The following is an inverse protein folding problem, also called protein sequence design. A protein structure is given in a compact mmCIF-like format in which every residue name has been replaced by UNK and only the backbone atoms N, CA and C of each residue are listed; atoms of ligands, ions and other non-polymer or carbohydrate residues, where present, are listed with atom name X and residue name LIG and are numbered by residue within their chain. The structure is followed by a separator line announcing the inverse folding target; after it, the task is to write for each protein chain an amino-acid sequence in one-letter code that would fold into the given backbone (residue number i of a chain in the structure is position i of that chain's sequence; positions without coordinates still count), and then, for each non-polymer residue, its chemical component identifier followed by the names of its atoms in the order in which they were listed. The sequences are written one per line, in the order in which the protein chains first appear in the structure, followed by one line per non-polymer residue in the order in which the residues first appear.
data_IF_145143065890
#
_entry.id   IF_145143065890
#
_cell.length_a   1.000
_cell.length_b   1.000
_cell.length_c   1.000
_cell.angle_alpha   90.00
_cell.angle_beta   90.00
_cell.angle_gamma   90.00
#
_symmetry.space_group_name_H-M   'P 1'
#
loop_
_entity.id
_entity.type
_entity.pdbx_description
1 polymer ?
#
# COMPACT_ATOMS: atom_id res chain seq x y z
N UNK A 1 13.26 0.40 18.07
CA UNK A 1 13.26 -1.01 17.71
C UNK A 1 12.01 -1.34 16.84
N UNK A 2 10.83 -0.99 17.52
CA UNK A 2 9.42 -1.13 16.99
C UNK A 2 9.56 -0.82 15.27
N UNK A 3 10.04 0.10 14.98
CA UNK A 3 9.99 0.74 13.57
C UNK A 3 10.59 -0.27 12.88
N UNK A 4 12.45 -0.64 13.14
CA UNK A 4 13.30 -1.47 12.71
C UNK A 4 12.18 -3.04 12.63
N UNK A 5 11.55 -3.72 13.25
CA UNK A 5 11.20 -4.83 13.57
C UNK A 5 9.77 -4.63 12.35
N UNK A 6 9.26 -3.17 12.13
CA UNK A 6 8.13 -3.35 11.42
C UNK A 6 8.61 -3.15 9.54
N UNK A 7 9.98 -2.62 9.72
CA UNK A 7 10.70 -2.09 8.68
C UNK A 7 10.91 -3.36 7.92
N UNK A 8 11.61 -4.59 8.83
CA UNK A 8 12.30 -5.59 8.05
C UNK A 8 10.99 -6.25 7.53
N UNK A 9 9.44 -6.56 8.24
CA UNK A 9 8.28 -7.65 7.96
C UNK A 9 7.43 -6.72 6.84
N UNK A 10 7.78 -5.35 6.38
CA UNK A 10 7.69 -4.54 5.42
C UNK A 10 8.33 -4.91 4.36
N UNK A 11 9.43 -5.10 4.31
CA UNK A 11 10.67 -5.37 3.20
C UNK A 11 10.48 -6.47 2.61
N UNK A 12 10.00 -7.52 3.68
CA UNK A 12 9.88 -8.72 3.01
C UNK A 12 8.67 -9.03 2.71
N UNK A 13 7.57 -8.01 2.76
CA UNK A 13 6.06 -8.09 2.00
C UNK A 13 6.28 -8.08 1.14
N UNK A 14 6.41 -6.24 0.68
CA UNK A 14 6.81 -6.27 -0.76
C UNK A 14 7.54 -6.72 -1.94
N UNK A 15 8.63 -7.63 -1.26
CA UNK A 15 9.75 -8.30 -1.99
C UNK A 15 8.46 -9.80 -2.26
N UNK A 16 7.85 -9.86 -1.61
CA UNK A 16 6.70 -11.00 -1.96
C UNK A 16 6.11 -10.39 -2.80
N UNK A 17 5.38 -9.04 -2.92
CA UNK A 17 4.31 -8.64 -3.66
C UNK A 17 5.37 -8.60 -5.21
N UNK A 18 6.53 -8.30 -4.76
CA UNK A 18 7.43 -8.08 -6.25
C UNK A 18 7.54 -9.25 -7.03
N UNK A 19 7.97 -10.09 -6.26
CA UNK A 19 7.76 -11.51 -7.11
C UNK A 19 6.16 -12.19 -7.96
N UNK A 20 5.38 -11.97 -6.96
CA UNK A 20 3.94 -12.61 -7.03
C UNK A 20 3.51 -11.35 -8.69
N UNK A 21 4.22 -10.50 -8.71
CA UNK A 21 3.76 -9.37 -9.87
C UNK A 21 4.68 -9.62 -11.14
N UNK A 22 6.13 -9.88 -10.63
CA UNK A 22 7.14 -10.19 -12.26
C UNK A 22 6.54 -11.76 -12.40
N UNK A 23 5.74 -12.62 -12.15
CA UNK A 23 5.76 -13.92 -12.14
C UNK A 23 4.50 -14.28 -12.81
N UNK A 24 4.12 -12.65 -12.33
CA UNK A 24 2.48 -13.02 -13.13
C UNK A 24 1.88 -13.14 -14.72
N UNK A 25 2.04 -12.60 -15.46
CA UNK A 25 2.66 -12.70 -16.79
C UNK A 25 2.94 -13.99 -17.29
N UNK A 26 4.18 -13.96 -16.54
CA UNK A 26 5.46 -15.33 -17.25
C UNK A 26 4.42 -16.54 -16.92
N UNK A 27 3.85 -16.75 -15.63
CA UNK A 27 2.77 -18.27 -14.97
C UNK A 27 1.67 -18.34 -16.49
N UNK A 28 0.91 -16.60 -16.62
CA UNK A 28 -0.86 -16.90 -17.24
C UNK A 28 0.03 -17.22 -18.62
N UNK A 29 0.90 -16.58 -19.23
CA UNK A 29 1.64 -17.37 -20.53
C UNK A 29 1.86 -18.80 -20.53
N UNK A 30 2.53 -19.23 -19.51
CA UNK A 30 3.12 -20.59 -19.66
C UNK A 30 1.94 -21.57 -19.47
N UNK A 31 1.12 -21.07 -18.66
CA UNK A 31 -0.24 -21.94 -18.93
C UNK A 31 -1.17 -22.13 -21.06
N UNK A 32 -1.36 -20.53 -20.45
CA UNK A 32 -1.53 -20.80 -21.52
C UNK A 32 -1.15 -21.43 -23.33
N UNK A 33 -0.14 -21.08 -23.11
CA UNK A 33 0.92 -22.10 -23.97
C UNK A 33 0.64 -23.41 -24.03
N UNK A 34 1.00 -24.25 -23.05
CA UNK A 34 0.31 -25.77 -22.48
C UNK A 34 -1.26 -25.86 -22.80
N UNK A 35 -1.70 -25.37 -22.86
CA UNK A 35 -3.13 -25.24 -23.22
C UNK A 35 -3.62 -24.77 -24.53
N UNK A 36 -2.95 -24.39 -25.73
CA UNK A 36 -2.86 -24.21 -26.72
C UNK A 36 -3.56 -23.25 -26.92
N UNK A 37 -3.68 -22.10 -25.64
CA UNK A 37 -4.89 -20.73 -26.34
C UNK A 37 -3.93 -19.15 -26.63
N UNK A 38 -2.33 -19.79 -26.35
CA UNK A 38 -1.85 -18.33 -26.37
C UNK A 38 -1.37 -17.83 -27.99
N UNK A 39 -2.08 -16.76 -28.72
CA UNK A 39 -2.05 -16.21 -29.34
C UNK A 39 -0.82 -15.11 -29.82
N UNK A 40 -0.03 -15.62 -30.65
CA UNK A 40 0.96 -14.41 -31.20
C UNK A 40 0.85 -13.56 -31.51
N UNK A 41 1.89 -12.63 -30.28
CA UNK A 41 1.66 -11.37 -30.44
C UNK A 41 1.25 -10.58 -29.00
N UNK A 42 0.25 -11.77 -28.39
CA UNK A 42 -0.01 -11.22 -26.81
C UNK A 42 1.22 -11.45 -26.13
N UNK A 43 1.36 -10.16 -25.27
CA UNK A 43 1.80 -9.99 -24.18
C UNK A 43 1.43 -10.44 -22.89
N UNK A 44 0.48 -10.47 -22.59
CA UNK A 44 -0.86 -11.63 -21.22
C UNK A 44 -1.54 -12.01 -21.95
N UNK A 45 -2.06 -13.48 -21.87
CA UNK A 45 -3.14 -13.94 -22.33
C UNK A 45 -4.28 -13.33 -21.69
N UNK A 46 -5.43 -13.64 -22.76
CA UNK A 46 -7.11 -13.06 -21.86
C UNK A 46 -7.88 -14.63 -21.55
N UNK A 47 -6.80 -15.77 -21.43
CA UNK A 47 -7.76 -16.99 -21.25
C UNK A 47 -7.91 -17.47 -19.84
N UNK A 48 -9.25 -17.49 -19.93
CA UNK A 48 -9.61 -17.54 -18.11
C UNK A 48 -8.87 -18.66 -17.69
N UNK A 49 -8.64 -19.96 -18.17
CA UNK A 49 -8.31 -21.18 -17.41
C UNK A 49 -6.72 -21.15 -17.29
N UNK A 50 -5.64 -20.24 -17.95
CA UNK A 50 -4.69 -20.19 -17.73
C UNK A 50 -4.34 -18.80 -16.39
N UNK A 51 -5.65 -18.37 -16.30
CA UNK A 51 -5.12 -17.02 -15.25
C UNK A 51 -5.51 -18.31 -14.19
N UNK A 52 -6.59 -18.51 -14.49
CA UNK A 52 -7.03 -20.18 -13.35
C UNK A 52 -5.92 -20.75 -12.62
N UNK A 53 -4.80 -21.40 -13.72
CA UNK A 53 -4.21 -22.09 -13.14
C UNK A 53 -3.03 -21.59 -12.63
N UNK A 54 -2.53 -20.26 -13.26
CA UNK A 54 -1.55 -19.32 -12.43
C UNK A 54 -1.75 -18.94 -11.03
N UNK A 55 -2.83 -18.41 -10.85
CA UNK A 55 -3.78 -18.58 -9.67
C UNK A 55 -3.80 -19.88 -8.31
N UNK A 56 -4.17 -20.72 -9.08
CA UNK A 56 -3.85 -22.36 -8.35
C UNK A 56 -1.79 -22.33 -7.38
N UNK A 57 -1.19 -22.18 -8.73
CA UNK A 57 0.41 -22.30 -8.15
C UNK A 57 0.42 -21.51 -7.34
N UNK A 58 -0.26 -20.15 -7.28
CA UNK A 58 -0.08 -18.90 -6.83
C UNK A 58 -0.63 -19.65 -4.96
N UNK A 59 -1.53 -19.59 -4.96
CA UNK A 59 -2.48 -20.41 -3.82
C UNK A 59 -1.51 -20.99 -3.06
N UNK A 60 -1.46 -22.28 -3.69
CA UNK A 60 -0.76 -23.27 -2.87
C UNK A 60 0.61 -23.10 -2.66
N UNK A 61 1.68 -22.19 -3.35
CA UNK A 61 2.63 -21.72 -2.76
C UNK A 61 2.39 -20.81 -1.74
N UNK A 62 1.34 -20.17 -1.55
CA UNK A 62 1.31 -19.27 -0.09
C UNK A 62 0.81 -20.25 0.65
N UNK A 63 -0.40 -21.20 0.31
CA UNK A 63 -0.36 -21.84 1.31
C UNK A 63 0.95 -22.67 2.21
N UNK A 64 1.37 -23.66 1.31
CA UNK A 64 2.61 -23.82 1.75
C UNK A 64 3.55 -23.33 2.59
N UNK A 65 3.49 -22.31 2.29
CA UNK A 65 4.45 -20.94 2.94
C UNK A 65 3.85 -20.97 4.51
N UNK A 66 2.50 -20.79 4.41
CA UNK A 66 1.81 -20.72 5.57
C UNK A 66 2.04 -22.03 6.34
N UNK A 67 1.84 -22.76 6.25
CA UNK A 67 2.02 -23.98 6.89
C UNK A 67 3.17 -24.12 7.24
N UNK A 68 4.68 -24.18 6.53
CA UNK A 68 6.04 -24.01 7.19
C UNK A 68 6.37 -22.63 7.79
N UNK A 69 5.39 -21.56 8.15
CA UNK A 69 5.88 -20.59 9.54
C UNK A 69 5.39 -21.18 10.12
N UNK A 70 3.91 -21.91 10.07
CA UNK A 70 2.89 -22.22 11.57
C UNK A 70 3.97 -23.50 12.05
N UNK A 71 5.13 -24.36 11.15
CA UNK A 71 5.60 -25.42 11.43
C UNK A 71 6.91 -24.67 12.27
N UNK A 72 7.45 -23.82 11.65
CA UNK A 72 8.91 -23.06 12.44
C UNK A 72 8.03 -22.29 13.45
N UNK A 73 7.68 -21.94 13.60
CA UNK A 73 7.57 -20.70 15.01
C UNK A 73 7.43 -21.30 15.53
N UNK A 74 7.94 -21.15 17.17
CA UNK A 74 7.32 -21.32 18.63
C UNK A 74 7.32 -20.07 19.18
N UNK A 75 6.22 -20.05 20.14
CA UNK A 75 6.01 -19.29 21.14
C UNK A 75 6.73 -19.10 21.95
N UNK A 76 7.42 -18.69 22.20
CA UNK A 76 9.12 -18.50 23.70
C UNK A 76 8.57 -16.91 24.49
N UNK A 77 7.23 -16.35 24.62
CA UNK A 77 6.76 -15.47 25.50
C UNK A 77 5.52 -15.53 25.48
N UNK A 78 5.55 -16.21 26.99
CA UNK A 78 4.01 -16.24 27.38
C UNK A 78 3.45 -15.39 27.68
N UNK A 79 2.63 -14.95 27.12
CA UNK A 79 1.53 -13.61 28.20
C UNK A 79 1.37 -13.85 29.57
N UNK A 80 1.11 -12.89 30.24
CA UNK A 80 0.52 -13.13 32.03
C UNK A 80 -1.04 -12.64 31.13
N UNK A 81 -1.72 -13.94 31.12
CA UNK A 81 -3.40 -13.82 31.16
C UNK A 81 -3.79 -12.67 31.95
N UNK A 82 -3.38 -11.15 31.90
CA UNK A 82 -4.51 -10.34 32.37
C UNK A 82 -6.01 -10.70 31.31
N UNK A 83 -6.49 -11.21 32.68
CA UNK A 83 -8.66 -11.45 33.16
C UNK A 83 -9.13 -10.28 32.50
N UNK A 84 -8.79 -9.71 31.60
CA UNK A 84 -9.47 -8.48 30.70
C UNK A 84 -11.00 -8.71 30.58
N UNK A 85 -12.03 -8.35 30.94
CA UNK A 85 -13.46 -8.80 29.63
C UNK A 85 -12.89 -8.41 28.57
N UNK A 86 -13.18 -9.01 27.40
CA UNK A 86 -13.47 -8.55 26.06
C UNK A 86 -14.07 -7.25 25.95
N UNK A 87 -15.31 -6.96 26.78
CA UNK A 87 -16.27 -5.78 26.99
C UNK A 87 -15.16 -4.32 27.44
N UNK A 88 -14.38 -4.80 28.41
CA UNK A 88 -13.15 -3.81 28.93
C UNK A 88 -12.34 -3.33 27.92
N UNK A 89 -11.67 -4.32 27.15
CA UNK A 89 -10.53 -4.39 26.39
C UNK A 89 -11.41 -3.11 24.96
N UNK A 90 -12.57 -3.55 25.02
CA UNK A 90 -13.56 -2.66 23.76
C UNK A 90 -13.57 -1.34 23.67
N UNK A 91 -14.11 -1.35 25.56
CA UNK A 91 -14.64 -0.39 25.82
C UNK A 91 -13.13 1.00 26.37
N UNK A 92 -12.06 0.61 26.69
CA UNK A 92 -10.81 0.86 25.90
C UNK A 92 -10.51 1.58 25.22
N UNK A 93 -10.61 0.59 24.53
CA UNK A 93 -10.01 0.83 22.81
C UNK A 93 -11.68 2.38 22.06
N UNK A 94 -12.55 2.14 22.29
CA UNK A 94 -13.30 3.38 21.73
C UNK A 94 -12.97 4.54 22.61
N UNK A 95 -12.73 4.40 23.65
CA UNK A 95 -12.31 6.05 24.77
C UNK A 95 -10.65 6.54 24.34
N UNK A 96 -10.01 5.73 23.29
CA UNK A 96 -8.57 6.25 22.81
C UNK A 96 -8.40 6.74 21.43
N UNK A 97 -9.04 8.14 22.21
CA UNK A 97 -8.66 9.23 21.31
C UNK A 97 -7.47 9.65 20.20
N UNK A 98 -6.37 9.21 20.39
CA UNK A 98 -4.95 8.84 19.42
C UNK A 98 -5.75 7.45 18.81
N UNK A 99 -6.35 6.26 18.97
CA UNK A 99 -6.60 5.32 18.00
C UNK A 99 -7.43 5.68 17.17
N UNK A 100 -8.29 6.60 17.51
CA UNK A 100 -9.34 6.73 16.25
C UNK A 100 -8.75 7.88 15.33
N UNK A 101 -7.80 9.08 15.53
CA UNK A 101 -7.03 10.01 14.78
C UNK A 101 -5.96 9.11 14.07
N UNK A 102 -5.36 8.13 14.58
CA UNK A 102 -4.49 7.22 13.73
C UNK A 102 -5.09 6.49 12.72
N UNK A 103 -6.45 5.63 12.97
CA UNK A 103 -7.50 4.92 12.48
C UNK A 103 -7.52 5.78 11.33
N UNK A 104 -8.07 6.91 11.33
CA UNK A 104 -8.68 7.61 10.20
C UNK A 104 -7.84 7.77 9.59
N UNK A 105 -6.49 8.66 10.02
CA UNK A 105 -5.39 8.84 9.13
C UNK A 105 -4.51 7.80 8.08
N UNK A 106 -4.77 6.36 8.36
CA UNK A 106 -4.46 4.87 7.92
C UNK A 106 -5.29 4.30 7.05
N UNK A 107 -6.89 4.93 7.20
CA UNK A 107 -7.78 4.49 6.79
C UNK A 107 -7.69 5.54 4.94
N UNK A 108 -8.03 6.83 5.33
CA UNK A 108 -7.85 7.47 4.21
C UNK A 108 -6.06 6.96 3.60
N UNK A 109 -4.96 7.24 3.84
CA UNK A 109 -3.95 6.58 3.57
C UNK A 109 -3.75 5.54 2.69
N UNK A 110 -4.74 4.56 3.67
CA UNK A 110 -5.10 2.89 2.09
C UNK A 110 -5.97 3.05 1.35
N UNK A 111 -6.97 4.30 1.29
CA UNK A 111 -7.99 4.26 0.46
C UNK A 111 -6.87 4.77 -0.81
N UNK A 112 -6.06 6.60 -0.06
CA UNK A 112 -5.32 6.51 -1.48
C UNK A 112 -4.28 5.36 -2.31
N UNK A 113 -3.73 4.86 -1.74
CA UNK A 113 -3.22 3.77 -2.48
C UNK A 113 -4.17 2.83 -2.62
N UNK A 114 -5.22 2.16 -2.18
CA UNK A 114 -5.79 1.65 -3.71
C UNK A 114 -6.52 2.14 -4.68
N UNK A 115 -6.99 3.46 -4.50
CA UNK A 115 -7.56 4.17 -5.71
C UNK A 115 -6.21 3.89 -7.03
N UNK A 116 -5.15 4.60 -6.77
CA UNK A 116 -4.41 4.93 -7.64
C UNK A 116 -3.53 3.11 -8.24
N UNK A 117 -3.59 1.78 -7.34
CA UNK A 117 -3.30 0.95 -7.82
C UNK A 117 -4.22 0.72 -8.75
N UNK A 118 -5.45 0.78 -8.45
CA UNK A 118 -6.51 -0.01 -8.96
C UNK A 118 -6.84 1.19 -10.30
N UNK A 119 -6.88 2.25 -10.39
CA UNK A 119 -6.67 3.55 -11.64
C UNK A 119 -5.49 3.00 -12.56
N UNK A 120 -4.07 2.51 -12.23
CA UNK A 120 -2.90 2.06 -13.20
C UNK A 120 -3.18 1.10 -14.43
N UNK A 121 -4.41 -0.14 -14.41
CA UNK A 121 -4.49 -0.72 -16.04
C UNK A 121 -5.37 0.35 -16.51
N UNK A 122 -6.34 0.66 -15.82
CA UNK A 122 -6.89 1.74 -17.09
C UNK A 122 -6.08 3.06 -17.44
N UNK A 123 -5.58 3.52 -16.63
CA UNK A 123 -4.27 4.66 -17.17
C UNK A 123 -3.43 4.13 -18.33
N UNK A 124 -3.01 2.50 -17.70
CA UNK A 124 -2.18 2.09 -19.31
C UNK A 124 -2.71 1.59 -20.80
N UNK A 125 -4.14 1.68 -20.42
CA UNK A 125 -5.18 0.74 -21.28
C UNK A 125 -5.49 1.78 -22.30
N UNK A 126 -5.91 2.63 -21.72
CA UNK A 126 -6.40 4.26 -22.52
C UNK A 126 -5.58 4.92 -22.76
N UNK A 127 -4.17 5.46 -22.00
CA UNK A 127 -3.58 6.64 -22.69
C UNK A 127 -2.38 6.42 -23.24
N UNK A 128 -1.62 5.23 -22.55
CA UNK A 128 -0.93 4.32 -23.00
C UNK A 128 -0.57 3.93 -24.30
N UNK A 129 0.33 4.02 -25.28
CA UNK A 129 0.20 3.09 -26.49
C UNK A 129 0.83 1.98 -25.91
N UNK A 130 -0.09 1.27 -26.94
CA UNK A 130 0.37 -0.52 -26.62
C UNK A 130 1.16 -0.67 -27.04
N UNK A 131 2.13 0.08 -28.08
CA UNK A 131 4.37 0.10 -28.54
C UNK A 131 4.67 1.08 -27.63
N UNK A 132 4.55 1.49 -26.62
CA UNK A 132 5.27 2.19 -25.98
C UNK A 132 6.42 1.23 -25.35
N UNK A 133 7.56 2.40 -25.53
CA UNK A 133 8.74 1.70 -25.08
C UNK A 133 9.86 2.39 -24.32
N UNK A 134 10.45 1.78 -23.58
CA UNK A 134 11.89 2.44 -22.58
C UNK A 134 12.92 2.07 -22.64
N UNK A 135 14.04 2.70 -22.84
CA UNK A 135 15.15 2.64 -23.86
C UNK A 135 16.30 2.47 -22.24
N UNK A 136 17.06 1.80 -22.19
CA UNK A 136 18.02 1.78 -20.97
C UNK A 136 19.42 1.23 -21.57
N UNK A 137 20.45 1.99 -21.69
CA UNK A 137 21.99 1.58 -21.91
C UNK A 137 21.09 0.96 -24.00
N UNK A 138 20.68 0.71 -24.56
CA UNK A 138 20.30 0.34 -25.75
C UNK A 138 19.44 -0.90 -25.63
N UNK A 139 19.00 -1.22 -24.63
CA UNK A 139 18.24 -2.60 -24.03
C UNK A 139 16.76 -1.62 -24.33
N UNK A 140 15.87 -2.35 -25.41
CA UNK A 140 14.28 -1.68 -25.07
C UNK A 140 13.41 -2.57 -24.11
N UNK A 141 12.85 -2.25 -23.40
CA UNK A 141 11.53 -3.25 -23.09
C UNK A 141 10.16 -2.22 -22.89
N UNK A 142 9.08 -3.05 -23.30
CA UNK A 142 7.63 -2.83 -23.66
C UNK A 142 7.50 -1.55 -22.11
N UNK A 143 7.03 -0.58 -21.96
CA UNK A 143 5.94 0.20 -21.16
C UNK A 143 4.78 -0.01 -20.75
N UNK A 144 4.46 -0.79 -19.95
CA UNK A 144 3.04 -1.24 -19.27
C UNK A 144 2.92 -1.15 -18.00
N UNK A 145 1.71 -2.03 -17.51
CA UNK A 145 1.00 -1.32 -15.99
C UNK A 145 2.00 -2.59 -15.20
N UNK A 146 2.47 -3.48 -15.93
CA UNK A 146 3.14 -4.60 -15.03
C UNK A 146 4.47 -4.11 -14.72
N UNK A 147 5.02 -3.55 -15.67
CA UNK A 147 6.89 -2.85 -15.52
C UNK A 147 6.47 -1.72 -14.31
N UNK A 148 5.50 -1.15 -14.87
CA UNK A 148 5.22 0.74 -13.75
C UNK A 148 4.58 -0.07 -12.50
N UNK A 149 4.23 -1.06 -12.06
CA UNK A 149 4.10 -1.21 -10.74
C UNK A 149 4.96 -2.58 -10.06
N UNK A 150 5.55 -3.32 -10.72
CA UNK A 150 6.80 -3.94 -10.20
C UNK A 150 7.59 -2.91 -9.65
N UNK A 151 8.16 -1.75 -11.13
CA UNK A 151 9.43 -1.03 -10.50
C UNK A 151 8.95 -0.36 -9.10
N UNK A 152 7.55 0.19 -8.79
CA UNK A 152 6.96 0.99 -7.84
C UNK A 152 7.36 -0.13 -6.32
N UNK A 153 6.94 -1.51 -6.44
CA UNK A 153 7.10 -2.52 -5.70
C UNK A 153 8.51 -2.36 -5.23
N UNK A 154 9.33 -2.30 -5.90
CA UNK A 154 11.00 -1.93 -5.68
C UNK A 154 11.48 -0.76 -4.99
N UNK A 155 10.66 0.10 -5.55
CA UNK A 155 10.84 1.67 -5.17
C UNK A 155 10.36 1.67 -3.55
N UNK A 156 8.95 0.93 -3.37
CA UNK A 156 8.54 0.61 -2.22
C UNK A 156 9.72 0.31 -1.18
N UNK A 157 10.11 -0.77 -1.32
CA UNK A 157 11.18 -1.93 -0.48
C UNK A 157 12.41 -1.00 -0.30
N UNK A 158 12.89 0.15 -1.15
CA UNK A 158 14.01 1.41 -0.89
C UNK A 158 13.37 2.29 0.12
N UNK A 159 12.16 2.53 -0.20
CA UNK A 159 11.50 3.58 0.82
C UNK A 159 11.40 2.84 2.58
N UNK A 160 11.24 1.78 2.65
CA UNK A 160 11.29 0.46 3.78
C UNK A 160 12.49 1.38 4.15
N UNK A 161 13.19 0.74 3.68
CA UNK A 161 14.68 0.74 4.25
C UNK A 161 15.03 2.41 4.58
N UNK A 162 14.67 3.06 4.07
CA UNK A 162 15.35 4.66 4.47
C UNK A 162 14.27 4.51 5.52
N UNK A 163 13.02 4.24 6.14
CA UNK A 163 11.82 4.91 7.19
C UNK A 163 12.64 5.06 8.41
N UNK A 164 13.73 3.54 8.80
CA UNK A 164 14.21 3.79 9.87
C UNK A 164 15.00 4.71 10.27
N UNK A 165 15.83 5.46 9.48
CA UNK A 165 16.93 6.56 9.78
C UNK A 165 16.16 8.01 9.62
N UNK A 166 15.45 8.06 8.79
CA UNK A 166 14.19 9.33 8.56
C UNK A 166 14.01 9.15 9.65
N UNK A 167 13.13 8.48 10.24
CA UNK A 167 12.40 8.50 11.50
C UNK A 167 13.53 8.34 13.04
N UNK A 168 14.22 8.08 12.94
CA UNK A 168 15.24 8.10 14.05
C UNK A 168 15.34 10.09 13.93
N UNK A 169 15.66 10.79 13.18
CA UNK A 169 15.75 12.16 13.33
C UNK A 169 14.57 12.93 13.14
N UNK A 170 13.48 12.26 12.31
CA UNK A 170 12.09 13.91 12.34
C UNK A 170 11.38 13.14 13.42
N UNK A 171 11.47 11.79 13.53
CA UNK A 171 10.13 11.16 14.24
C UNK A 171 9.23 10.76 13.99
N UNK A 172 8.22 9.88 14.23
CA UNK A 172 7.48 9.35 12.89
C UNK A 172 6.55 10.25 12.51
N UNK A 173 5.62 11.25 13.81
CA UNK A 173 4.24 11.91 13.28
C UNK A 173 5.28 12.78 12.00
N UNK A 174 6.64 13.49 12.02
CA UNK A 174 6.99 14.29 11.17
C UNK A 174 7.39 13.47 10.26
N UNK A 175 8.10 12.34 10.05
CA UNK A 175 8.10 11.31 8.80
C UNK A 175 6.96 11.58 8.20
N UNK A 176 5.75 10.86 8.83
CA UNK A 176 4.31 10.75 8.11
C UNK A 176 4.07 11.83 7.59
N UNK A 177 3.74 12.53 8.14
CA UNK A 177 3.71 14.12 7.68
C UNK A 177 3.92 14.47 6.12
N UNK A 178 5.21 14.55 6.35
CA UNK A 178 6.50 15.17 5.31
C UNK A 178 6.13 14.05 3.73
N UNK A 179 5.73 13.30 4.20
CA UNK A 179 5.75 11.87 3.06
C UNK A 179 4.32 12.21 2.52
N UNK A 180 3.65 12.37 3.24
CA UNK A 180 2.31 12.67 2.92
C UNK A 180 2.27 14.12 1.69
N UNK A 181 2.59 15.36 2.60
CA UNK A 181 2.66 16.47 1.25
C UNK A 181 3.69 16.20 0.46
N UNK A 182 4.78 15.83 0.62
CA UNK A 182 5.43 15.18 -0.67
C UNK A 182 4.57 14.60 -1.67
N UNK A 183 4.08 13.04 -1.16
CA UNK A 183 2.83 12.56 -2.10
C UNK A 183 1.54 13.40 -3.04
N UNK A 184 1.49 14.52 -2.32
CA UNK A 184 0.24 15.22 -2.54
C UNK A 184 0.89 15.74 -3.74
N UNK A 185 2.04 17.02 -3.56
CA UNK A 185 2.68 17.53 -4.59
C UNK A 185 2.89 16.34 -6.21
N UNK A 186 3.48 15.60 -5.76
CA UNK A 186 3.96 14.30 -6.24
C UNK A 186 2.86 13.81 -7.56
N UNK A 187 1.43 14.09 -6.96
CA UNK A 187 0.57 13.27 -7.46
C UNK A 187 -0.49 14.54 -8.37
N UNK A 188 0.04 15.79 -7.50
CA UNK A 188 -0.38 16.56 -8.40
C UNK A 188 0.44 17.04 -9.84
N UNK A 189 1.90 16.66 -9.82
CA UNK A 189 2.62 16.76 -10.46
C UNK A 189 2.07 16.16 -12.08
N UNK A 190 1.80 14.55 -11.28
CA UNK A 190 1.74 13.42 -12.41
C UNK A 190 0.60 14.08 -13.49
N UNK A 191 -0.36 14.76 -13.05
CA UNK A 191 -1.24 15.37 -13.96
C UNK A 191 -1.00 16.41 -14.99
N UNK A 192 -0.08 16.87 -15.10
CA UNK A 192 0.34 17.71 -15.89
C UNK A 192 1.69 16.86 -16.74
N UNK A 193 2.49 15.61 -16.58
CA UNK A 193 3.03 15.21 -17.51
C UNK A 193 1.70 14.85 -18.84
N UNK A 194 2.46 14.64 -19.87
CA UNK A 194 1.95 14.34 -21.06
C UNK A 194 2.12 12.68 -20.93
N UNK A 195 1.39 12.02 -21.73
CA UNK A 195 0.56 10.44 -21.90
C UNK A 195 1.59 10.15 -23.42
N UNK A 196 2.31 11.12 -23.93
CA UNK A 196 2.78 10.26 -24.87
C UNK A 196 4.31 10.48 -25.22
N UNK A 197 5.31 10.07 -25.94
CA UNK A 197 6.62 10.17 -26.01
C UNK A 197 7.60 9.57 -25.11
N UNK A 198 9.01 9.00 -25.32
CA UNK A 198 9.70 8.63 -24.48
C UNK A 198 10.16 9.13 -23.35
N UNK A 199 10.07 10.55 -23.23
CA UNK A 199 10.69 11.49 -22.34
C UNK A 199 9.83 11.16 -21.15
N UNK A 200 7.75 11.37 -21.81
CA UNK A 200 7.24 11.65 -20.62
C UNK A 200 6.95 10.02 -19.85
N UNK A 201 7.11 9.00 -20.82
CA UNK A 201 6.99 7.64 -19.79
C UNK A 201 7.90 7.88 -18.83
N UNK A 202 9.24 8.01 -19.32
CA UNK A 202 10.35 8.30 -18.10
C UNK A 202 10.14 9.64 -17.21
N UNK A 203 9.49 10.41 -17.16
CA UNK A 203 8.77 10.76 -16.01
C UNK A 203 7.96 10.65 -15.27
N UNK A 204 6.68 9.89 -15.95
CA UNK A 204 5.69 9.02 -15.09
C UNK A 204 6.47 8.26 -14.18
N UNK A 205 7.36 7.21 -14.71
CA UNK A 205 7.89 6.00 -14.12
C UNK A 205 9.20 7.08 -12.95
N UNK A 206 10.06 7.56 -13.03
CA UNK A 206 10.48 8.52 -12.16
C UNK A 206 9.75 9.00 -11.27
N UNK A 207 8.00 9.97 -11.38
CA UNK A 207 6.80 9.90 -10.35
C UNK A 207 6.62 8.92 -9.75
N UNK A 208 6.15 7.59 -10.01
CA UNK A 208 6.23 6.26 -9.45
C UNK A 208 7.00 6.16 -8.84
N UNK A 209 7.94 5.93 -9.25
CA UNK A 209 9.27 5.43 -8.25
C UNK A 209 9.70 6.54 -6.76
N UNK A 210 9.09 7.58 -7.17
CA UNK A 210 9.04 8.79 -5.95
C UNK A 210 7.94 8.46 -4.95
N UNK A 211 6.92 8.60 -5.51
CA UNK A 211 5.93 8.57 -4.41
C UNK A 211 5.92 6.47 -4.23
N UNK A 212 5.88 5.64 -5.05
CA UNK A 212 6.28 3.96 -3.83
C UNK A 212 7.75 4.73 -2.94
N UNK A 213 8.34 5.28 -2.97
CA UNK A 213 9.41 5.68 -2.15
C UNK A 213 8.59 6.11 -0.98
N UNK A 214 8.17 6.75 -1.00
CA UNK A 214 7.57 7.44 0.40
C UNK A 214 6.02 7.23 0.95
N UNK A 215 5.51 6.42 -0.01
CA UNK A 215 4.65 5.02 0.41
C UNK A 215 5.14 4.52 0.97
N UNK A 216 6.52 3.58 1.23
CA UNK A 216 7.01 2.55 1.58
C UNK A 216 7.82 3.09 2.99
N UNK A 217 7.97 4.48 2.90
CA UNK A 217 9.02 4.96 4.01
C UNK A 217 7.37 5.03 5.08
N UNK A 218 5.72 5.22 4.67
CA UNK A 218 5.31 5.63 5.77
C UNK A 218 4.32 4.40 5.85
N UNK A 219 4.61 2.74 5.54
CA UNK A 219 4.11 1.56 5.74
C UNK A 219 4.96 1.18 7.19
N UNK A 220 6.40 1.29 7.34
CA UNK A 220 6.47 0.64 8.52
C UNK A 220 6.12 1.83 9.84
N UNK A 221 6.17 3.07 9.49
CA UNK A 221 5.81 3.98 11.01
C UNK A 221 4.12 3.11 11.43
N UNK A 222 3.14 3.09 10.28
CA UNK A 222 1.85 3.07 10.84
C UNK A 222 1.89 2.32 11.47
N UNK A 223 2.42 0.72 11.50
CA UNK A 223 2.83 -0.51 12.70
C UNK A 223 3.49 0.09 13.55
N UNK A 224 4.80 0.83 13.54
CA UNK A 224 4.99 1.12 14.93
C UNK A 224 4.22 2.40 15.63
N UNK A 225 3.78 3.44 15.04
CA UNK A 225 2.12 4.40 15.43
C UNK A 225 1.21 3.18 16.42
N UNK A 226 0.86 2.49 15.61
CA UNK A 226 -0.30 1.65 16.37
C UNK A 226 0.50 0.75 17.18
N UNK A 227 2.16 0.39 17.87
CA UNK A 227 2.37 -0.03 18.82
C UNK A 227 2.55 0.99 19.92
N UNK A 228 2.96 1.93 19.24
CA UNK A 228 2.76 3.05 20.81
C UNK A 228 1.48 3.30 21.26
N UNK A 229 0.20 3.78 20.29
CA UNK A 229 -1.17 3.47 20.66
C UNK A 229 -1.24 2.39 21.68
N UNK A 230 -0.71 1.48 21.94
CA UNK A 230 -0.79 0.02 22.48
C UNK A 230 -0.23 0.28 24.12
N UNK A 231 1.45 1.05 23.59
CA UNK A 231 1.89 1.45 25.25
C UNK A 231 1.34 2.62 26.09
N UNK A 232 0.30 3.37 25.01
CA UNK A 232 -0.14 4.60 25.55
C UNK A 232 -1.81 3.80 26.13
N UNK A 233 -2.33 3.14 25.49
CA UNK A 233 -3.45 2.43 26.16
C UNK A 233 -3.17 1.36 27.62
N UNK A 234 -2.21 0.65 27.65
CA UNK A 234 -1.98 0.09 28.81
C UNK A 234 -0.86 1.10 30.11
N UNK A 235 -0.55 2.31 29.94
CA UNK A 235 -0.44 3.06 31.00
C UNK A 235 -1.53 3.88 31.06
N UNK A 236 -2.49 4.24 30.15
CA UNK A 236 -3.77 5.04 30.78
C UNK A 236 -5.17 4.50 31.51
N UNK A 237 -5.90 3.12 30.61
CA UNK A 237 -6.56 2.34 31.06
C UNK A 237 -6.13 1.45 31.81
N UNK A 238 -4.78 0.78 32.08
CA UNK A 238 -4.13 -0.09 32.65
C UNK A 238 -4.73 -1.56 31.73
N UNK A 239 -5.05 -1.60 30.55
CA UNK A 239 -5.73 -2.55 29.97
C UNK A 239 -4.40 -2.81 28.75
N UNK A 240 -4.31 -3.92 28.44
CA UNK A 240 -3.20 -4.27 27.14
C UNK A 240 -4.33 -4.82 25.70
N UNK A 241 -4.59 -4.09 25.66
CA UNK A 241 -5.51 -4.47 24.38
C UNK A 241 -4.99 -4.50 22.92
N UNK A 242 -3.46 -5.00 22.66
CA UNK A 242 -2.70 -4.75 21.66
C UNK A 242 -3.61 -5.59 20.77
N UNK A 243 -3.43 -6.68 20.73
CA UNK A 243 -4.63 -7.48 20.00
C UNK A 243 -5.78 -6.76 19.28
N UNK A 244 -6.52 -5.78 19.54
CA UNK A 244 -7.66 -5.47 19.10
C UNK A 244 -6.89 -4.25 18.11
N UNK A 245 -6.18 -2.92 19.14
CA UNK A 245 -5.29 -2.01 18.02
C UNK A 245 -5.14 -2.50 16.97
N UNK A 246 -4.29 -3.74 17.25
CA UNK A 246 -3.71 -4.20 15.57
C UNK A 246 -4.45 -4.97 14.67
N UNK A 247 -5.63 -5.37 15.42
CA UNK A 247 -6.39 -5.97 14.37
C UNK A 247 -7.31 -5.17 13.58
N UNK A 248 -7.76 -3.72 14.19
CA UNK A 248 -8.41 -2.83 13.91
C UNK A 248 -7.55 -1.82 12.76
N UNK A 249 -5.76 -1.46 12.72
CA UNK A 249 -5.37 -1.64 11.83
C UNK A 249 -5.34 -2.35 10.67
N UNK A 250 -5.24 -3.61 10.91
CA UNK A 250 -5.69 -4.69 9.39
C UNK A 250 -6.97 -4.71 8.91
N UNK A 251 -8.01 -4.14 9.89
CA UNK A 251 -9.20 -3.50 9.29
C UNK A 251 -9.20 -2.47 8.40
N UNK A 252 -9.20 -1.68 8.88
CA UNK A 252 -8.36 0.00 8.29
C UNK A 252 -8.37 -0.27 6.73
N UNK A 253 -7.05 -0.96 6.85
CA UNK A 253 -6.10 -1.19 5.51
C UNK A 253 -7.45 -2.11 4.16
N UNK A 254 -7.74 -3.48 4.64
CA UNK A 254 -9.58 -3.81 4.05
C UNK A 254 -10.16 -3.58 3.57
N UNK A 255 -10.85 -2.13 4.56
CA UNK A 255 -11.82 -1.17 4.04
C UNK A 255 -11.14 0.15 3.45
N UNK A 256 -10.01 0.48 3.57
CA UNK A 256 -9.30 1.04 2.63
C UNK A 256 -9.14 0.55 1.64
N UNK A 257 -8.81 -0.40 1.66
CA UNK A 257 -8.75 -1.26 -0.44
C UNK A 257 -9.74 -1.87 -0.48
N UNK A 258 -10.84 -2.11 -0.01
CA UNK A 258 -12.12 -2.58 -0.74
C UNK A 258 -12.50 -1.08 -1.12
N UNK A 259 -12.91 -0.38 -0.64
CA UNK A 259 -13.32 1.27 -0.45
C UNK A 259 -13.05 1.88 -2.01
N UNK A 260 -11.22 1.84 -2.08
CA UNK A 260 -10.71 2.41 -2.82
C UNK A 260 -10.91 1.78 -4.48
N UNK A 261 -11.25 0.40 -4.66
CA UNK A 261 -11.27 -0.66 -5.83
C UNK A 261 -12.59 -0.64 -6.08
N UNK A 262 -13.70 -0.30 -5.18
CA UNK A 262 -15.19 0.13 -5.56
C UNK A 262 -14.99 1.71 -5.84
N UNK A 263 -14.60 2.34 -5.40
CA UNK A 263 -14.28 4.03 -5.64
C UNK A 263 -13.80 4.29 -6.95
N UNK A 264 -13.10 3.58 -7.80
CA UNK A 264 -12.42 3.44 -9.39
C UNK A 264 -13.60 3.33 -10.09
N UNK A 265 -14.62 2.36 -9.85
CA UNK A 265 -15.24 2.10 -10.86
C UNK A 265 -16.48 2.64 -10.65
N UNK A 266 -16.98 3.25 -9.37
CA UNK A 266 -17.70 3.98 -9.24
C UNK A 266 -17.79 5.40 -10.30
N UNK A 267 -16.47 6.06 -9.76
CA UNK A 267 -16.01 7.24 -10.52
C UNK A 267 -15.97 7.06 -11.96
N UNK A 268 -15.21 5.55 -12.72
CA UNK A 268 -15.21 5.85 -14.43
C UNK A 268 -16.62 5.78 -15.01
N UNK A 269 -17.51 5.02 -13.90
CA UNK A 269 -18.63 4.88 -14.36
C UNK A 269 -19.69 6.44 -14.59
N UNK A 270 -19.32 7.34 -13.50
CA UNK A 270 -19.41 8.82 -13.59
C UNK A 270 -18.59 9.67 -14.91
N UNK A 271 -17.81 9.30 -15.11
CA UNK A 271 -16.96 9.33 -16.02
C UNK A 271 -17.47 9.10 -17.44
N UNK A 272 -18.43 8.28 -17.64
CA UNK A 272 -18.71 7.87 -19.08
C UNK A 272 -17.87 6.65 -19.62
N UNK A 273 -17.06 6.11 -18.63
CA UNK A 273 -16.25 5.21 -18.86
C UNK A 273 -16.42 3.46 -19.87
N UNK A 274 -16.80 3.65 -20.88
CA UNK A 274 -17.07 2.24 -21.57
C UNK A 274 -16.20 1.22 -21.30
N UNK A 275 -16.93 0.12 -21.13
CA UNK A 275 -16.43 -1.47 -20.81
C UNK A 275 -16.05 -2.06 -21.74
N UNK A 276 -16.74 -1.89 -23.02
CA UNK A 276 -16.68 -2.54 -23.85
C UNK A 276 -15.34 -2.98 -24.12
N UNK A 277 -14.62 -4.07 -24.81
CA UNK A 277 -13.18 -4.24 -25.28
C UNK A 277 -13.09 -3.61 -26.80
N UNK A 278 -11.98 -2.78 -26.94
CA UNK A 278 -11.07 -1.62 -27.68
C UNK A 278 -12.83 -0.44 -28.14
N UNK A 279 -13.37 -0.37 -26.92
CA UNK A 279 -14.64 1.25 -27.16
C UNK A 279 -13.31 2.17 -27.22
N UNK A 280 -13.67 3.09 -28.12
CA UNK A 280 -12.80 4.70 -27.79
C UNK A 280 -13.57 4.86 -26.46
N UNK A 281 -12.95 5.66 -25.86
CA UNK A 281 -12.91 6.86 -24.76
C UNK A 281 -13.21 7.88 -24.54
N UNK A 282 -14.16 8.56 -24.47
CA UNK A 282 -14.97 9.79 -24.14
C UNK A 282 -13.76 10.61 -23.39
N UNK A 283 -13.58 11.98 -24.19
CA UNK A 283 -12.93 12.65 -23.26
C UNK A 283 -12.76 13.29 -21.61
N UNK A 284 -14.09 12.78 -21.70
CA UNK A 284 -14.66 13.02 -20.44
C UNK A 284 -13.81 11.45 -19.35
N UNK A 285 -14.42 10.63 -20.03
CA UNK A 285 -13.63 9.45 -19.27
C UNK A 285 -12.38 9.56 -19.13
N UNK A 286 -11.39 9.91 -20.35
CA UNK A 286 -9.65 9.96 -20.52
C UNK A 286 -9.56 11.24 -18.98
N UNK A 287 -10.03 12.24 -19.24
CA UNK A 287 -9.69 12.82 -17.83
C UNK A 287 -9.93 12.68 -16.45
N UNK A 288 -11.43 11.96 -16.65
CA UNK A 288 -11.57 10.92 -15.09
C UNK A 288 -10.35 9.90 -14.59
N UNK A 289 -9.73 9.17 -15.71
CA UNK A 289 -8.39 8.09 -15.37
C UNK A 289 -7.53 9.07 -14.98
N UNK A 290 -7.37 10.26 -15.71
CA UNK A 290 -6.05 11.44 -15.26
C UNK A 290 -6.18 11.79 -13.48
N UNK A 291 -7.78 11.82 -13.64
CA UNK A 291 -7.72 12.74 -12.03
C UNK A 291 -7.70 11.79 -11.23
N UNK A 292 -8.32 10.23 -11.56
CA UNK A 292 -7.93 9.21 -10.60
C UNK A 292 -6.35 8.65 -10.07
N UNK A 293 -5.39 9.33 -11.27
CA UNK A 293 -4.27 9.19 -11.03
C UNK A 293 -3.47 9.80 -10.37
N UNK A 294 -3.91 11.53 -9.80
CA UNK A 294 -3.36 12.12 -9.93
C UNK A 294 -4.35 13.25 -8.49
N UNK A 295 -5.41 14.34 -8.84
CA UNK A 295 -5.86 14.89 -7.91
C UNK A 295 -6.99 14.24 -7.09
N UNK A 296 -7.30 13.41 -7.28
CA UNK A 296 -8.68 12.53 -6.50
C UNK A 296 -7.74 11.89 -4.90
N UNK A 297 -6.47 11.35 -5.43
CA UNK A 297 -5.49 10.69 -4.55
C UNK A 297 -5.01 11.91 -3.83
N UNK A 298 -4.58 12.85 -4.24
CA UNK A 298 -3.90 13.97 -4.01
C UNK A 298 -5.27 14.82 -2.65
N UNK A 299 -6.17 14.58 -2.91
CA UNK A 299 -7.36 14.97 -2.25
C UNK A 299 -7.59 14.07 -0.87
N UNK A 300 -7.71 12.73 -1.39
CA UNK A 300 -7.11 11.77 -0.31
C UNK A 300 -6.35 12.02 0.52
N UNK A 301 -5.12 11.86 0.58
CA UNK A 301 -4.23 12.06 0.80
C UNK A 301 -4.47 13.43 1.87
N UNK A 302 -4.50 14.16 1.32
CA UNK A 302 -4.68 15.75 2.32
C UNK A 302 -5.42 15.63 3.95
N UNK A 303 -6.60 14.59 3.35
CA UNK A 303 -7.86 14.03 4.64
C UNK A 303 -6.93 13.60 5.85
N UNK A 304 -5.67 12.27 5.08
CA UNK A 304 -4.59 11.64 5.66
C UNK A 304 -4.18 12.36 6.59
N UNK A 305 -3.08 13.65 6.16
CA UNK A 305 -2.90 14.38 6.23
C UNK A 305 -3.26 15.62 7.57
N UNK A 306 -4.32 15.60 7.32
CA UNK A 306 -5.26 16.42 8.61
C UNK A 306 -5.62 15.74 9.63
N UNK A 307 -5.69 13.93 9.58
CA UNK A 307 -5.64 13.44 11.06
C UNK A 307 -3.91 13.18 11.44
N UNK A 308 -2.99 12.95 10.88
CA UNK A 308 -1.70 13.13 10.97
C UNK A 308 -1.40 14.76 12.02
N UNK A 309 -1.55 15.31 11.03
CA UNK A 309 -1.60 16.82 12.18
C UNK A 309 -1.90 16.47 13.26
N UNK A 310 -3.42 16.48 13.75
CA UNK A 310 -3.94 16.52 14.89
C UNK A 310 -3.40 15.17 16.18
N UNK A 311 -2.58 14.33 15.37
CA UNK A 311 -2.41 13.07 16.37
C UNK A 311 -1.36 13.44 17.17
N UNK A 312 -1.66 13.65 18.65
CA UNK A 312 -1.26 14.01 19.56
C UNK A 312 -0.20 12.89 20.12
N UNK A 313 0.33 11.66 19.60
CA UNK A 313 1.54 11.13 20.03
C UNK A 313 2.99 11.37 19.18
N UNK A 314 3.57 12.58 19.83
CA UNK A 314 4.66 13.00 19.36
C UNK A 314 6.14 12.37 20.11
N UNK A 315 7.13 12.25 19.33
CA UNK A 315 8.42 11.40 19.84
C UNK A 315 8.25 12.26 20.91
N UNK A 316 8.02 13.01 21.90
CA UNK A 316 8.74 13.90 23.40
C UNK A 316 7.21 12.95 23.92
N UNK A 317 6.54 13.29 23.71
CA UNK A 317 5.37 12.19 24.44
C UNK A 317 5.61 11.23 24.65
N UNK A 318 6.04 10.01 23.45
CA UNK A 318 6.16 8.50 23.48
C UNK A 318 7.23 7.92 24.29
N UNK A 319 8.39 9.23 24.43
CA UNK A 319 9.56 8.72 25.32
C UNK A 319 9.08 9.27 27.07
N UNK A 320 8.65 10.06 27.25
CA UNK A 320 7.63 10.27 28.99
C UNK A 320 6.23 8.99 29.11
N UNK A 321 5.79 8.74 28.00
CA UNK A 321 5.21 7.81 28.18
C UNK A 321 6.23 6.31 28.13
N UNK A 322 7.18 5.64 28.28
CA UNK A 322 8.15 4.85 28.13
C UNK A 322 8.62 4.89 29.60
N UNK A 323 9.46 5.95 29.74
CA UNK A 323 9.84 6.38 31.10
C UNK A 323 8.71 5.91 32.37
N UNK A 324 7.54 6.08 32.48
CA UNK A 324 6.33 5.96 33.03
C UNK A 324 5.94 4.76 32.98
N UNK A 325 6.22 3.96 31.96
CA UNK A 325 5.65 2.64 31.50
C UNK A 325 6.94 1.35 32.33
N UNK A 326 7.73 2.11 32.23
CA UNK A 326 9.14 1.19 32.90
C UNK A 326 8.89 1.33 34.43
N UNK A 327 8.31 2.21 35.48
CA UNK A 327 8.03 2.22 36.44
C UNK A 327 6.64 1.49 37.08
N UNK A 328 5.77 1.81 36.23
CA UNK A 328 4.38 0.95 36.06
C UNK A 328 4.98 -0.61 36.07
N UNK A 329 5.79 -0.88 35.52
CA UNK A 329 6.22 -2.94 34.96
C UNK A 329 6.79 -3.20 35.96
N UNK A 330 7.82 -2.26 37.50
CA UNK A 330 8.44 -2.69 38.29
C UNK A 330 7.57 -3.16 38.88
#
# INVERSE_FOLDING_TARGET
EKTVFSSFRMFFAYAGSFIVLAMWEPLCNFFANLIGTLKEGETLTRDPQAWQYAMMVIGVTCFALFVLTFLMTREHVKTVEKTTSVKDDLGSLLHNGPWWILLGGVLFFNFFNAIRYAAIPFFFTTLIAADAHLSIFSIEFLFYAGIFLAVGEVANMAGVAMATPITFKLGKKSTFLYSLVALIALCIAFYFVPTTGTGAYWTLLMLQILISILTGIISPLVWSMYADISDYAELKFKTASTGLIFSSSSMAQKFGGAFGGAAVMWLLAGFGFNTEEGAVQTEEAIHGIQLLMSWIPAGIAVISAIFIIIYPLTTKRMKEIGEQLKEFRK
#
